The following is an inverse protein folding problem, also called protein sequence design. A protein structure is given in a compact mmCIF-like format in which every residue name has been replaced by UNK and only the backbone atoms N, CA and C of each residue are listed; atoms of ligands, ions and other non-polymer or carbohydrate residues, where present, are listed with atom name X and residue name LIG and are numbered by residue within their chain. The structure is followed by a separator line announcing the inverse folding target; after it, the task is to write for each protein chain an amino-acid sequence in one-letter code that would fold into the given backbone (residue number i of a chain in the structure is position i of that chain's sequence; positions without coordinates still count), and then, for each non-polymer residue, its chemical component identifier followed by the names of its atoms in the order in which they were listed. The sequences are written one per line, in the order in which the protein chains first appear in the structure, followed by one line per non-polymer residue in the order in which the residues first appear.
data_IF_820513506709
#
_entry.id   IF_820513506709
#
_cell.length_a   1.000
_cell.length_b   1.000
_cell.length_c   1.000
_cell.angle_alpha   90.00
_cell.angle_beta   90.00
_cell.angle_gamma   90.00
#
_symmetry.space_group_name_H-M   'P 1'
#
loop_
_entity.id
_entity.type
_entity.pdbx_description
1 polymer ?
#
# COMPACT_ATOMS: atom_id res chain seq x y z
N UNK A 1 13.56 -12.81 -1.08
CA UNK A 1 12.94 -11.50 -1.67
C UNK A 1 13.04 -10.11 -0.32
N UNK A 2 12.89 -9.20 -1.61
CA UNK A 2 13.30 -8.47 -0.25
C UNK A 2 12.04 -7.73 -0.47
N UNK A 3 11.52 -7.10 0.59
CA UNK A 3 9.77 -6.60 0.91
C UNK A 3 9.89 -4.98 0.91
N UNK A 4 9.47 -4.48 0.97
CA UNK A 4 8.77 -3.12 1.29
C UNK A 4 7.06 -3.51 1.88
N UNK A 5 7.46 -2.87 2.98
CA UNK A 5 5.77 -2.54 3.68
C UNK A 5 5.19 -1.57 4.06
N UNK A 6 4.41 -0.57 3.79
CA UNK A 6 4.06 0.70 3.73
C UNK A 6 2.95 0.72 4.81
N UNK A 7 3.75 0.78 6.53
CA UNK A 7 3.45 0.28 7.68
C UNK A 7 4.03 -0.42 8.04
N UNK A 8 2.88 -1.53 8.74
CA UNK A 8 3.77 -3.30 9.19
C UNK A 8 3.60 -3.37 10.43
N UNK A 9 3.44 -2.11 11.24
CA UNK A 9 3.40 -1.90 12.72
C UNK A 9 2.01 -2.58 13.35
N UNK A 10 0.98 -2.78 12.46
CA UNK A 10 -0.49 -3.08 13.10
C UNK A 10 -0.93 -3.67 12.01
N UNK A 11 -1.64 -4.54 12.46
CA UNK A 11 -2.87 -5.79 11.70
C UNK A 11 -2.93 -5.98 10.68
N UNK A 12 -3.29 -5.81 9.45
CA UNK A 12 -2.65 -6.48 8.17
C UNK A 12 -0.93 -6.30 8.03
N UNK A 13 -0.67 -5.12 8.06
CA UNK A 13 0.64 -4.82 8.16
C UNK A 13 1.71 -5.90 8.46
N UNK A 14 1.13 -5.65 10.18
CA UNK A 14 1.58 -6.35 10.88
C UNK A 14 2.00 -8.70 10.80
N UNK A 15 0.61 -8.68 10.12
CA UNK A 15 0.90 -10.09 9.66
C UNK A 15 1.49 -10.80 8.39
N UNK A 16 1.44 -9.28 7.65
CA UNK A 16 2.36 -10.08 6.78
C UNK A 16 4.14 -9.52 6.59
N UNK A 17 4.48 -8.82 6.97
CA UNK A 17 5.45 -8.78 8.20
C UNK A 17 6.14 -9.93 8.66
N UNK A 18 5.22 -10.91 9.80
CA UNK A 18 5.70 -11.50 10.50
C UNK A 18 5.61 -13.14 9.72
N UNK A 19 5.18 -12.83 8.64
CA UNK A 19 5.04 -13.85 7.76
C UNK A 19 6.14 -14.38 6.66
N UNK A 20 6.28 -12.91 5.90
CA UNK A 20 7.16 -12.61 5.42
C UNK A 20 8.69 -13.06 6.20
N UNK A 21 8.97 -12.73 6.95
CA UNK A 21 10.15 -12.94 7.93
C UNK A 21 10.23 -14.50 8.15
N UNK A 22 8.90 -15.08 9.06
CA UNK A 22 8.95 -16.30 8.88
C UNK A 22 9.42 -17.02 7.44
N UNK A 23 9.04 -16.81 6.19
CA UNK A 23 9.85 -17.28 4.96
C UNK A 23 11.09 -16.82 4.55
N UNK A 24 12.09 -16.17 5.17
CA UNK A 24 13.29 -15.69 5.39
C UNK A 24 12.90 -14.82 4.24
N UNK A 25 12.13 -13.87 4.27
CA UNK A 25 12.55 -12.54 2.87
C UNK A 25 13.16 -11.81 4.25
N UNK A 26 14.23 -10.64 2.99
CA UNK A 26 14.15 -9.37 3.84
C UNK A 26 12.94 -8.58 3.58
N UNK A 27 12.70 -7.85 4.64
CA UNK A 27 11.21 -7.10 5.05
C UNK A 27 12.22 -5.47 6.02
N UNK A 28 11.71 -4.56 5.00
CA UNK A 28 11.90 -2.92 5.33
C UNK A 28 10.39 -2.77 5.90
N UNK A 29 10.27 -2.60 6.63
CA UNK A 29 8.92 -1.40 6.96
C UNK A 29 9.01 0.08 6.84
N UNK A 30 8.18 0.98 6.29
CA UNK A 30 8.24 2.43 6.53
C UNK A 30 7.00 2.94 7.27
N UNK A 31 7.29 3.34 8.63
CA UNK A 31 6.28 3.67 9.09
C UNK A 31 6.55 4.95 10.03
N UNK A 32 5.64 5.50 10.72
CA UNK A 32 5.44 6.77 11.44
C UNK A 32 6.17 6.91 13.12
N UNK A 33 6.09 4.95 13.72
CA UNK A 33 6.54 5.19 14.88
C UNK A 33 5.77 5.07 16.22
N UNK A 34 4.15 5.40 15.67
CA UNK A 34 3.38 6.07 16.19
C UNK A 34 2.04 4.62 16.95
N UNK A 35 2.68 3.10 16.81
CA UNK A 35 1.54 2.36 17.10
C UNK A 35 2.50 0.57 17.49
N UNK A 36 3.77 1.27 17.98
CA UNK A 36 4.41 0.61 18.27
C UNK A 36 5.90 -0.17 17.43
N UNK A 37 6.66 -0.68 17.73
CA UNK A 37 8.02 -1.48 17.49
C UNK A 37 7.62 -2.24 15.99
N UNK A 38 8.09 -2.38 15.14
CA UNK A 38 8.05 -3.29 14.26
C UNK A 38 8.60 -4.77 14.57
N UNK A 39 8.26 -5.72 13.90
CA UNK A 39 8.88 -6.98 14.17
C UNK A 39 9.90 -7.47 14.29
N UNK A 40 10.62 -7.75 15.32
CA UNK A 40 12.55 -8.45 15.36
C UNK A 40 12.46 -8.62 14.09
N UNK A 41 13.74 -8.48 13.34
CA UNK A 41 14.54 -8.67 12.14
C UNK A 41 14.08 -8.63 11.41
N UNK A 42 13.15 -6.79 11.27
CA UNK A 42 12.75 -5.61 10.07
C UNK A 42 13.99 -5.04 9.99
N UNK A 43 14.18 -4.39 8.62
CA UNK A 43 15.08 -3.11 8.78
C UNK A 43 13.76 -2.16 8.94
N UNK A 44 13.68 -1.48 9.81
CA UNK A 44 12.79 -0.72 10.44
C UNK A 44 13.14 1.00 9.66
N UNK A 45 11.99 1.52 8.86
CA UNK A 45 12.51 3.35 8.63
C UNK A 45 11.59 4.21 9.15
N UNK A 46 11.98 5.14 9.10
CA UNK A 46 10.69 6.57 9.58
C UNK A 46 10.47 6.85 9.15
N UNK A 47 9.38 7.74 8.39
CA UNK A 47 8.84 8.87 7.94
C UNK A 47 7.46 8.68 7.81
N UNK A 48 7.08 9.53 7.47
CA UNK A 48 5.40 10.15 6.65
C UNK A 48 5.53 10.11 5.54
N UNK A 49 4.93 9.20 5.31
CA UNK A 49 4.24 8.72 4.07
C UNK A 49 3.69 9.69 3.23
N UNK A 50 3.33 10.98 3.63
CA UNK A 50 2.89 11.61 2.86
C UNK A 50 3.77 13.29 3.00
N UNK A 51 4.75 13.03 3.61
CA UNK A 51 6.02 13.79 3.23
C UNK A 51 6.38 13.44 1.83
N UNK A 52 6.50 13.30 1.05
CA UNK A 52 7.26 12.42 -0.28
C UNK A 52 8.97 12.84 0.31
N UNK A 53 9.39 13.88 0.29
CA UNK A 53 10.94 14.28 0.45
C UNK A 53 11.55 13.32 1.83
N UNK A 54 10.77 13.21 2.90
CA UNK A 54 11.03 12.06 3.87
C UNK A 54 11.02 10.64 3.90
N UNK A 55 10.16 10.37 3.22
CA UNK A 55 9.97 8.67 2.82
C UNK A 55 10.97 8.78 1.50
N UNK A 56 11.50 9.38 0.68
CA UNK A 56 12.46 9.28 -0.25
C UNK A 56 13.94 9.26 0.60
N UNK A 57 14.11 9.96 1.73
CA UNK A 57 15.38 9.92 2.31
C UNK A 57 15.75 8.65 3.40
N UNK A 58 14.44 8.35 3.75
CA UNK A 58 14.03 7.37 4.54
C UNK A 58 14.61 5.89 3.89
N UNK A 59 14.12 5.90 2.76
CA UNK A 59 14.43 4.51 1.71
C UNK A 59 15.32 4.72 1.24
N UNK A 60 16.03 5.87 0.61
CA UNK A 60 17.63 6.06 -0.06
C UNK A 60 17.25 5.55 -1.36
N UNK A 61 18.21 4.86 -1.77
CA UNK A 61 18.92 4.15 -3.16
C UNK A 61 18.29 2.81 -3.17
N UNK A 62 17.48 2.17 -2.02
CA UNK A 62 16.78 0.95 -1.70
C UNK A 62 15.90 0.46 -3.52
N UNK A 63 16.02 -1.34 -3.21
CA UNK A 63 15.40 -1.56 -4.43
C UNK A 63 14.59 -2.70 -3.47
N UNK A 64 13.36 -3.47 -4.23
CA UNK A 64 12.34 -4.63 -4.16
C UNK A 64 11.65 -5.02 -4.53
N UNK A 65 11.70 -6.55 -4.30
CA UNK A 65 10.80 -7.28 -5.49
C UNK A 65 9.14 -6.90 -5.09
N UNK A 66 8.59 -6.38 -4.21
CA UNK A 66 7.40 -6.43 -3.56
C UNK A 66 7.32 -5.18 -2.92
N UNK A 67 6.08 -4.37 -3.34
CA UNK A 67 5.70 -3.74 -2.17
C UNK A 67 4.36 -3.70 -1.66
N UNK A 68 4.08 -3.62 -0.18
CA UNK A 68 2.69 -3.48 0.01
C UNK A 68 2.31 -2.31 0.71
N UNK A 69 1.23 -2.20 0.09
CA UNK A 69 0.51 -0.64 0.85
C UNK A 69 -0.43 -0.95 1.05
N UNK A 70 -1.11 -0.93 2.68
CA UNK A 70 -1.76 -0.76 3.43
C UNK A 70 -3.06 0.48 3.83
N UNK A 71 -2.57 1.20 3.10
CA UNK A 71 -3.31 2.61 2.82
C UNK A 71 -4.70 2.42 2.66
N UNK A 72 -5.32 3.39 3.76
CA UNK A 72 -6.99 3.50 3.62
C UNK A 72 -7.34 4.99 3.72
N UNK A 73 -6.31 6.13 3.14
CA UNK A 73 -7.11 7.52 3.60
C UNK A 73 -6.80 7.67 2.26
N UNK A 74 -6.47 9.83 1.93
CA UNK A 74 -6.25 10.01 0.77
C UNK A 74 -5.43 9.03 -0.15
N UNK A 75 -6.20 8.79 -1.58
CA UNK A 75 -5.66 8.22 -2.46
C UNK A 75 -4.46 8.80 -3.16
N UNK A 76 -4.32 10.07 -2.80
CA UNK A 76 -3.12 10.63 -3.16
C UNK A 76 -1.42 10.28 -3.15
N UNK A 77 -2.34 9.98 -1.52
CA UNK A 77 -1.09 9.32 -0.77
C UNK A 77 -0.51 7.94 -1.34
N UNK A 78 -1.13 6.74 -2.12
CA UNK A 78 -0.92 5.85 -2.84
C UNK A 78 -0.49 6.39 -4.08
N UNK A 79 -0.97 7.32 -4.49
CA UNK A 79 -0.48 7.77 -6.33
C UNK A 79 1.18 8.33 -6.03
N UNK A 80 1.57 9.23 -5.17
CA UNK A 80 2.99 9.63 -4.52
C UNK A 80 3.56 8.57 -4.50
N UNK A 81 3.39 7.02 -3.61
CA UNK A 81 4.08 6.56 -3.01
C UNK A 81 4.27 5.69 -4.31
N UNK A 82 3.13 4.97 -5.15
CA UNK A 82 3.25 4.38 -6.08
C UNK A 82 4.23 4.70 -7.48
N UNK A 83 4.16 6.12 -7.81
CA UNK A 83 5.16 6.99 -8.85
C UNK A 83 6.25 6.92 -7.84
N UNK A 84 6.95 6.93 -7.11
CA UNK A 84 7.82 7.10 -6.21
C UNK A 84 9.25 5.84 -6.30
N UNK A 85 8.24 4.66 -6.42
CA UNK A 85 8.78 3.05 -6.04
C UNK A 85 8.59 2.64 -7.26
N UNK A 86 8.30 3.25 -8.63
CA UNK A 86 8.06 2.17 -9.88
C UNK A 86 9.08 2.03 -10.42
N UNK A 87 9.97 2.61 -10.58
CA UNK A 87 11.34 2.36 -10.53
C UNK A 87 12.49 1.39 -10.14
N UNK A 88 12.02 1.07 -8.36
CA UNK A 88 12.57 0.69 -7.61
C UNK A 88 11.91 -0.23 -7.08
N UNK A 89 10.96 -1.13 -7.35
CA UNK A 89 10.21 -1.84 -7.24
C UNK A 89 9.76 -3.07 -8.74
N UNK A 90 9.33 -4.17 -8.20
CA UNK A 90 9.29 -5.06 -9.61
C UNK A 90 7.42 -4.98 -9.72
N UNK A 91 7.10 -5.39 -8.04
CA UNK A 91 5.14 -5.18 -8.05
C UNK A 91 5.22 -4.55 -6.87
N UNK A 92 3.81 -3.81 -7.26
CA UNK A 92 2.98 -3.15 -6.26
C UNK A 92 1.50 -3.41 -5.84
N UNK A 93 1.77 -4.35 -4.46
CA UNK A 93 -0.06 -4.64 -4.18
C UNK A 93 -0.31 -3.53 -3.54
N UNK A 94 -1.44 -3.31 -3.53
CA UNK A 94 -2.51 -2.24 -2.98
C UNK A 94 -3.62 -3.47 -2.22
N UNK A 95 -3.30 -3.20 -0.75
CA UNK A 95 -4.08 -3.88 -0.03
C UNK A 95 -5.77 -3.01 -0.40
N UNK A 96 -6.65 -3.19 -1.36
CA UNK A 96 -8.20 -2.63 -1.27
C UNK A 96 -9.08 -3.48 -0.25
N UNK A 97 -10.48 -3.52 -0.72
CA UNK A 97 -11.36 -3.45 0.11
C UNK A 97 -12.78 -3.85 -0.60
N UNK A 98 -13.41 -5.01 0.15
CA UNK A 98 -14.76 -5.41 -0.71
C UNK A 98 -15.84 -3.96 -0.85
N UNK A 99 -15.83 -3.01 0.31
CA UNK A 99 -16.64 -1.70 -0.06
C UNK A 99 -16.30 -1.22 -1.86
N UNK A 100 -15.14 -1.59 -2.39
CA UNK A 100 -15.21 -0.85 -3.84
C UNK A 100 -16.38 -1.27 -4.60
N UNK A 101 -16.84 -1.96 -4.25
CA UNK A 101 -18.20 -3.12 -5.56
C UNK A 101 -19.51 -1.94 -4.56
N UNK A 102 -20.48 -1.74 -5.72
CA UNK A 102 -21.21 -1.01 -5.29
C UNK A 102 -22.34 -1.69 -5.06
N UNK A 103 -22.88 -1.13 -4.15
CA UNK A 103 -24.12 -1.82 -3.61
C UNK A 103 -25.86 -1.80 -4.27
N UNK A 104 -26.51 -2.85 -4.00
CA UNK A 104 -25.86 -4.07 -3.66
C UNK A 104 -25.56 -4.96 -4.73
N UNK A 105 -24.50 -5.65 -3.71
CA UNK A 105 -23.70 -7.03 -4.39
C UNK A 105 -24.17 -8.31 -5.00
N UNK A 106 -23.98 -8.63 -6.02
CA UNK A 106 -24.95 -9.82 -6.43
C UNK A 106 -24.38 -11.08 -5.22
N UNK A 107 -25.69 -12.32 -5.45
CA UNK A 107 -24.95 -12.93 -4.94
C UNK A 107 -24.51 -14.07 -6.30
N UNK A 108 -22.90 -14.30 -5.87
CA UNK A 108 -22.27 -15.22 -6.84
C UNK A 108 -21.25 -14.34 -7.08
N UNK A 109 -21.02 -13.08 -7.24
CA UNK A 109 -20.22 -12.15 -7.43
C UNK A 109 -18.91 -12.32 -7.45
N UNK A 110 -18.35 -11.71 -8.71
CA UNK A 110 -16.56 -12.06 -8.28
C UNK A 110 -15.75 -10.62 -8.69
N UNK A 111 -14.45 -10.31 -9.11
CA UNK A 111 -14.12 -9.08 -9.44
C UNK A 111 -14.51 -8.29 -10.95
N UNK A 112 -15.40 -8.81 -11.56
CA UNK A 112 -16.19 -8.05 -12.58
C UNK A 112 -17.49 -6.99 -12.20
N UNK A 113 -17.53 -7.43 -10.50
CA UNK A 113 -18.82 -6.89 -10.24
C UNK A 113 -18.90 -5.31 -10.13
N UNK A 114 -19.99 -4.53 -10.71
CA UNK A 114 -19.54 -3.22 -10.52
C UNK A 114 -18.77 -2.59 -9.56
N UNK A 115 -18.25 -1.18 -9.34
CA UNK A 115 -17.17 -1.10 -8.47
C UNK A 115 -18.05 0.31 -8.60
N UNK A 116 -17.54 0.83 -7.40
CA UNK A 116 -18.21 3.02 -7.48
C UNK A 116 -16.58 3.32 -7.60
N UNK A 117 -17.16 4.76 -7.99
CA UNK A 117 -16.43 5.60 -8.82
C UNK A 117 -15.13 5.65 -7.75
N UNK A 118 -14.31 6.29 -8.42
CA UNK A 118 -12.71 7.13 -6.98
C UNK A 118 -12.28 7.75 -8.23
N UNK A 119 -11.38 8.51 -7.52
CA UNK A 119 -10.73 9.67 -7.87
C UNK A 119 -9.24 9.51 -7.56
N UNK A 120 -7.76 8.89 -8.11
CA UNK A 120 -6.58 8.72 -7.88
C UNK A 120 -5.57 9.89 -7.11
N UNK A 121 -6.16 11.17 -7.01
CA UNK A 121 -5.57 12.36 -6.79
C UNK A 121 -6.52 13.13 -5.67
N UNK A 122 -7.41 12.31 -5.09
CA UNK A 122 -8.31 12.94 -3.98
C UNK A 122 -7.20 13.15 -2.99
N UNK A 123 -7.72 13.96 -2.42
CA UNK A 123 -7.11 14.23 -0.73
C UNK A 123 -7.77 13.78 0.06
N UNK A 124 -9.28 13.67 -0.43
CA UNK A 124 -10.48 13.51 0.74
C UNK A 124 -10.64 11.67 1.23
N UNK A 125 -10.94 11.58 1.83
CA UNK A 125 -10.97 9.72 2.50
C UNK A 125 -12.65 9.91 3.07
N UNK A 126 -13.34 10.74 3.04
CA UNK A 126 -14.48 10.34 4.31
C UNK A 126 -15.18 9.64 3.73
N UNK A 127 -15.63 9.39 2.28
CA UNK A 127 -16.05 8.70 1.53
C UNK A 127 -14.81 6.84 1.54
N UNK A 128 -15.09 6.28 2.59
CA UNK A 128 -14.18 4.75 2.44
C UNK A 128 -14.04 4.06 1.17
N UNK A 129 -15.41 4.21 0.16
CA UNK A 129 -15.17 3.06 -0.81
C UNK A 129 -14.90 3.72 -1.68
N UNK A 130 -15.06 5.20 -2.32
CA UNK A 130 -14.56 5.99 -2.45
C UNK A 130 -12.64 6.14 -2.91
N UNK A 131 -12.74 6.46 -1.51
CA UNK A 131 -11.17 6.24 -1.04
C UNK A 131 -10.11 5.02 -1.57
N UNK A 132 -10.94 4.00 -1.15
CA UNK A 132 -9.83 2.61 -1.54
C UNK A 132 -10.61 2.52 -3.16
N UNK A 133 -10.82 2.95 -3.65
CA UNK A 133 -11.69 2.90 -5.30
C UNK A 133 -10.11 3.92 -6.09
N UNK A 134 -10.21 4.84 -5.04
CA UNK A 134 -9.35 6.12 -5.54
C UNK A 134 -8.13 4.99 -5.32
N UNK A 135 -7.41 4.67 -4.29
CA UNK A 135 -6.22 4.19 -4.22
C UNK A 135 -5.30 3.04 -5.22
N UNK A 136 -6.51 1.93 -5.37
CA UNK A 136 -6.56 0.59 -6.81
C UNK A 136 -6.17 1.69 -7.88
N UNK A 137 -6.85 3.00 -8.43
CA UNK A 137 -7.02 3.78 -9.74
C UNK A 137 -5.60 4.08 -9.07
N UNK A 138 -4.66 5.08 -8.12
CA UNK A 138 -3.48 5.00 -8.07
C UNK A 138 -2.15 4.41 -8.12
N UNK A 139 -2.75 2.88 -7.30
CA UNK A 139 -1.65 2.10 -7.87
C UNK A 139 -1.65 1.79 -9.19
N UNK A 140 -2.35 1.66 -10.06
CA UNK A 140 -2.44 1.24 -11.45
C UNK A 140 -2.17 2.40 -12.70
N UNK A 141 -2.21 3.82 -11.80
CA UNK A 141 -1.52 5.09 -12.59
C UNK A 141 -0.12 4.84 -12.31
N UNK A 142 0.32 4.16 -11.36
CA UNK A 142 2.03 4.14 -10.75
C UNK A 142 3.02 3.16 -11.15
N UNK A 143 2.32 1.99 -11.35
CA UNK A 143 2.52 0.91 -11.61
C UNK A 143 2.45 0.09 -12.51
N UNK A 144 0.67 0.49 -13.55
CA UNK A 144 0.45 -0.09 -14.53
C UNK A 144 0.21 -1.88 -14.20
N UNK A 145 0.56 -2.51 -15.26
CA UNK A 145 0.52 -3.95 -15.01
C UNK A 145 1.25 -4.46 -14.03
N UNK A 146 1.83 -4.13 -13.26
CA UNK A 146 3.00 -5.04 -12.49
C UNK A 146 2.17 -4.54 -10.96
N UNK A 147 0.48 -4.28 -10.74
CA UNK A 147 -0.30 -4.27 -9.84
C UNK A 147 -0.13 -5.61 -9.34
N UNK A 148 -0.71 -6.03 -8.19
CA UNK A 148 -1.27 -6.95 -7.84
C UNK A 148 -2.55 -6.53 -6.79
#
# INVERSE_FOLDING_TARGET
MRLLVLGGTHHVGRAVVETALAGGWGVTTLNRGRSGPSAPGTDERHADRTDAAAMAAALGEDRWDLVIDTWAAAPSAVLTSAQMLATRAAHYCYVSSRSVYAWPIPSGADESAPVVEGDPGSEESDDYAAAKRGGELAALKGFGDRVL
#
